data_IF_809824432359
#
_entry.id   IF_809824432359
#
_cell.length_a   1.000
_cell.length_b   1.000
_cell.length_c   1.000
_cell.angle_alpha   90.00
_cell.angle_beta   90.00
_cell.angle_gamma   90.00
#
_symmetry.space_group_name_H-M   'P 1'
#
loop_
_entity.id
_entity.type
_entity.pdbx_description
1 polymer ?
#
# COMPACT_ATOMS: atom_id res chain seq x y z
N UNK A 1 9.54 -7.44 -8.17
CA UNK A 1 8.31 -6.60 -7.64
C UNK A 1 8.95 -6.10 -6.33
N UNK A 2 8.74 -6.99 -5.08
CA UNK A 2 9.37 -5.98 -3.76
C UNK A 2 10.24 -5.11 -3.57
N UNK A 3 11.50 -4.75 -4.26
CA UNK A 3 12.40 -3.73 -4.16
C UNK A 3 11.99 -2.98 -4.69
N UNK A 4 11.05 -3.15 -6.13
CA UNK A 4 10.40 -1.61 -6.73
C UNK A 4 9.25 -0.76 -5.73
N UNK A 5 8.81 -1.59 -5.18
CA UNK A 5 7.56 -1.08 -4.17
C UNK A 5 7.98 -0.28 -2.83
N UNK A 6 9.41 -0.66 -2.40
CA UNK A 6 10.47 0.33 -1.53
C UNK A 6 10.94 1.37 -2.11
N UNK A 7 11.45 0.90 -3.29
CA UNK A 7 12.05 2.34 -4.34
C UNK A 7 11.46 3.40 -4.19
N UNK A 8 9.51 3.15 -4.50
CA UNK A 8 8.62 3.99 -4.44
C UNK A 8 8.55 4.98 -3.32
N UNK A 9 8.38 4.36 -2.53
CA UNK A 9 8.07 4.75 -1.01
C UNK A 9 8.77 6.06 -0.51
N UNK A 10 10.17 5.76 -0.76
CA UNK A 10 11.39 6.27 -0.80
C UNK A 10 11.39 7.74 -1.37
N UNK A 11 10.67 7.49 -2.87
CA UNK A 11 10.49 8.96 -3.81
C UNK A 11 9.21 9.60 -3.48
N UNK A 12 8.53 9.51 -2.71
CA UNK A 12 7.22 9.49 -2.50
C UNK A 12 7.36 11.17 -1.22
N UNK A 13 6.39 11.88 -1.66
CA UNK A 13 6.12 13.33 -0.99
C UNK A 13 6.09 12.90 0.59
N UNK A 14 6.36 13.19 1.68
CA UNK A 14 5.88 13.17 2.96
C UNK A 14 4.66 13.31 3.11
N UNK A 15 3.82 14.90 2.62
CA UNK A 15 3.18 15.04 2.68
C UNK A 15 1.63 13.95 2.07
N UNK A 16 2.53 13.73 0.94
CA UNK A 16 1.03 12.74 -0.11
C UNK A 16 1.66 11.66 0.55
N UNK A 17 2.15 11.08 1.56
CA UNK A 17 2.33 9.81 1.90
C UNK A 17 1.09 9.92 3.68
N UNK A 18 1.05 10.56 4.90
CA UNK A 18 0.00 10.82 4.91
C UNK A 18 -1.33 10.76 4.66
N UNK A 19 -1.71 11.31 3.36
CA UNK A 19 -3.17 11.38 2.90
C UNK A 19 -2.74 9.97 2.87
N UNK A 20 -1.81 9.09 1.72
CA UNK A 20 -2.25 7.73 1.61
C UNK A 20 -2.59 6.98 2.71
N UNK A 21 -1.49 7.10 3.80
CA UNK A 21 -1.84 6.44 4.94
C UNK A 21 -3.72 6.22 5.55
N UNK A 22 -4.03 7.55 5.70
CA UNK A 22 -5.38 7.60 6.25
C UNK A 22 -6.03 7.09 5.37
N UNK A 23 -6.00 6.80 3.73
CA UNK A 23 -7.13 6.42 3.04
C UNK A 23 -6.72 4.91 2.82
N UNK A 24 -5.65 4.34 3.40
CA UNK A 24 -5.45 2.79 3.57
C UNK A 24 -6.21 2.37 4.56
N UNK A 25 -6.01 2.82 6.05
CA UNK A 25 -7.16 3.37 7.25
C UNK A 25 -8.19 2.73 7.00
N UNK A 26 -8.76 3.52 6.22
CA UNK A 26 -10.23 3.76 6.01
C UNK A 26 -10.73 2.80 5.19
N UNK A 27 -9.92 2.07 4.15
CA UNK A 27 -10.27 0.65 3.32
C UNK A 27 -9.49 -0.93 4.14
N UNK A 28 -8.99 -0.46 5.16
CA UNK A 28 -8.01 -1.72 5.83
C UNK A 28 -8.93 -2.69 6.28
N UNK A 29 -10.23 -2.77 6.81
CA UNK A 29 -10.58 -3.73 7.45
C UNK A 29 -12.04 -4.29 6.64
N UNK A 30 -11.96 -3.50 5.67
CA UNK A 30 -12.90 -4.28 4.12
C UNK A 30 -11.73 -5.29 3.46
N UNK A 31 -10.53 -4.51 3.29
CA UNK A 31 -9.76 -5.12 2.68
C UNK A 31 -9.46 -6.76 3.18
N UNK A 32 -8.95 -6.72 4.69
CA UNK A 32 -8.78 -7.62 5.56
C UNK A 32 -9.65 -8.69 5.14
N UNK A 33 -11.31 -8.47 5.24
CA UNK A 33 -12.53 -9.31 4.92
C UNK A 33 -12.61 -9.71 3.55
N UNK A 34 -11.28 -9.93 2.82
CA UNK A 34 -11.33 -10.12 1.32
C UNK A 34 -10.81 -11.20 0.80
N UNK A 35 -9.30 -10.97 2.36
CA UNK A 35 -8.64 -12.30 2.57
C UNK A 35 -8.72 -13.58 2.98
N UNK A 36 -8.50 -14.61 2.63
CA UNK A 36 -9.28 -16.14 3.16
C UNK A 36 -8.53 -16.29 3.91
N UNK A 37 -7.03 -16.03 4.13
CA UNK A 37 -6.29 -16.34 5.14
C UNK A 37 -6.29 -15.11 6.58
N UNK A 38 -5.54 -15.65 8.03
CA UNK A 38 -6.09 -14.32 9.00
C UNK A 38 -4.57 -13.73 8.53
N UNK A 39 -4.89 -12.78 8.65
CA UNK A 39 -3.93 -10.97 8.07
C UNK A 39 -3.18 -11.23 9.80
N UNK A 40 -3.99 -11.70 11.24
CA UNK A 40 -3.53 -11.28 12.35
C UNK A 40 -2.12 -11.15 12.32
N UNK A 41 -1.26 -12.30 12.03
CA UNK A 41 -0.18 -12.45 11.71
C UNK A 41 0.47 -10.92 11.93
N UNK A 42 0.15 -10.18 10.74
CA UNK A 42 0.92 -8.96 10.32
C UNK A 42 0.54 -7.50 11.17
N UNK A 43 -0.09 -8.19 12.58
CA UNK A 43 -0.78 -7.02 13.59
C UNK A 43 -0.17 -6.93 14.38
N UNK A 44 0.96 -8.32 14.68
CA UNK A 44 1.81 -8.22 15.64
C UNK A 44 3.14 -7.09 16.35
N UNK A 45 3.25 -6.16 15.34
CA UNK A 45 4.44 -4.83 15.48
C UNK A 45 3.33 -3.76 15.09
N UNK A 46 1.89 -3.40 14.94
CA UNK A 46 0.72 -3.02 15.08
C UNK A 46 -0.39 -2.86 13.73
N UNK A 47 0.93 -1.37 12.63
CA UNK A 47 -0.08 -0.91 11.25
C UNK A 47 0.61 -1.76 10.47
N UNK A 48 0.87 -3.43 10.46
CA UNK A 48 2.15 -3.84 9.72
C UNK A 48 0.67 -4.57 8.48
N UNK A 49 0.11 -4.95 8.62
CA UNK A 49 -1.19 -5.02 7.53
C UNK A 49 -1.28 -3.63 6.58
N UNK A 50 -2.06 -2.65 7.39
CA UNK A 50 -1.90 -1.41 6.71
C UNK A 50 -0.29 -1.01 6.04
N UNK A 51 0.70 -1.34 6.20
CA UNK A 51 1.90 -0.87 5.76
C UNK A 51 1.75 -2.07 4.43
N UNK A 52 1.73 -3.06 4.56
CA UNK A 52 1.40 -4.18 3.39
C UNK A 52 0.63 -3.39 2.11
N UNK A 53 -0.69 -3.29 2.71
CA UNK A 53 -1.70 -2.26 1.43
C UNK A 53 -1.39 -1.34 1.21
N UNK A 54 -0.48 -0.25 2.19
CA UNK A 54 -0.04 1.33 1.37
C UNK A 54 1.01 0.38 0.44
N UNK A 55 2.04 -0.14 0.59
CA UNK A 55 3.34 -0.93 -0.33
C UNK A 55 2.76 -1.37 -1.68
N UNK A 56 1.78 -2.10 -1.46
CA UNK A 56 0.95 -2.74 -2.96
C UNK A 56 0.18 -1.75 -3.48
N UNK A 57 -0.72 -0.79 -2.85
CA UNK A 57 -1.25 -0.06 -3.55
C UNK A 57 -0.21 1.49 -4.24
N UNK A 58 0.71 1.86 -3.68
CA UNK A 58 1.78 2.81 -4.26
C UNK A 58 2.44 2.01 -5.75
N UNK A 59 2.56 0.64 -5.60
CA UNK A 59 3.19 0.18 -6.57
C UNK A 59 2.00 -0.04 -8.07
N UNK A 60 0.84 -0.50 -7.69
CA UNK A 60 -0.43 0.00 -8.81
C UNK A 60 -0.42 0.98 -8.76
N UNK A 61 -0.71 2.10 -8.33
CA UNK A 61 -0.56 3.22 -8.86
C UNK A 61 0.10 3.85 -9.87
N UNK A 62 1.66 3.67 -9.41
CA UNK A 62 2.82 4.22 -10.18
C UNK A 62 2.97 3.01 -11.56
N UNK A 63 2.74 1.87 -11.47
CA UNK A 63 2.29 1.08 -12.87
C UNK A 63 1.28 1.60 -13.76
N UNK A 64 0.10 1.92 -12.60
CA UNK A 64 -0.63 2.27 -13.88
C UNK A 64 -0.58 3.90 -14.64
N UNK A 65 0.02 4.72 -13.73
CA UNK A 65 0.41 5.70 -14.29
C UNK A 65 1.62 5.94 -15.21
N UNK A 66 2.37 5.14 -15.30
CA UNK A 66 3.53 4.63 -15.83
C UNK A 66 3.06 3.72 -17.57
N UNK A 67 2.19 2.88 -17.03
CA UNK A 67 1.17 2.55 -18.59
C UNK A 67 0.37 3.25 -19.26
N UNK A 68 -0.06 4.26 -18.63
CA UNK A 68 -1.04 5.43 -19.27
C UNK A 68 -0.18 6.27 -20.03
N UNK A 69 1.07 6.52 -19.56
CA UNK A 69 2.12 6.95 -20.83
C UNK A 69 3.01 6.33 -21.35
N UNK A 70 3.12 5.56 -21.46
CA UNK A 70 3.23 4.40 -22.65
C UNK A 70 2.21 4.11 -24.00
N UNK A 71 1.14 4.21 -23.47
CA UNK A 71 0.06 4.26 -24.42
C UNK A 71 -0.26 5.62 -25.40
#
# INVERSE_FOLDING_TARGET
MEQHKWRFLQRAPSVLLSDFVDAVRAVEQRARCCYSESTAILDDDGDGFAEMLLLDGCFILEFSAKLSRAN
#
